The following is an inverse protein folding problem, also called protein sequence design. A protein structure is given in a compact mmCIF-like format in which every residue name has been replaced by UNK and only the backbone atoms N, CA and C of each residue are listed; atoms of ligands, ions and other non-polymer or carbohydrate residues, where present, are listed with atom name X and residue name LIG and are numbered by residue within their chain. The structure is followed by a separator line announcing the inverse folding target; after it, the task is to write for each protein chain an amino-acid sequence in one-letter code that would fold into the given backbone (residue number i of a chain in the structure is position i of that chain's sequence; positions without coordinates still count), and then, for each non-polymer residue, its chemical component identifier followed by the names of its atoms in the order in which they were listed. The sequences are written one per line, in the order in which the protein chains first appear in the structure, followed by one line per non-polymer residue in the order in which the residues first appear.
data_IF_786336869559
#
_entry.id   IF_786336869559
#
_cell.length_a   1.000
_cell.length_b   1.000
_cell.length_c   1.000
_cell.angle_alpha   90.00
_cell.angle_beta   90.00
_cell.angle_gamma   90.00
#
_symmetry.space_group_name_H-M   'P 1'
#
loop_
_entity.id
_entity.type
_entity.pdbx_description
1 polymer ?
#
# COMPACT_ATOMS: atom_id res chain seq x y z
N UNK A 1 -6.70 5.22 25.02
CA UNK A 1 -6.78 4.88 23.17
C UNK A 1 -7.89 5.94 22.73
N UNK A 2 -7.57 6.26 21.66
CA UNK A 2 -8.71 7.08 21.22
C UNK A 2 -9.67 6.10 20.05
N UNK A 3 -10.87 5.95 20.57
CA UNK A 3 -11.84 5.21 19.80
C UNK A 3 -12.46 6.31 18.82
N UNK A 4 -11.84 6.37 17.50
CA UNK A 4 -12.72 7.42 16.32
C UNK A 4 -14.10 6.91 16.48
N UNK A 5 -15.61 7.50 16.62
CA UNK A 5 -16.64 7.18 16.49
C UNK A 5 -16.94 7.18 15.21
N UNK A 6 -16.55 7.61 14.26
CA UNK A 6 -16.84 7.15 12.85
C UNK A 6 -16.07 6.23 11.99
N UNK A 7 -15.27 5.56 12.30
CA UNK A 7 -14.57 4.61 11.71
C UNK A 7 -15.72 3.11 11.59
N UNK A 8 -15.72 3.10 10.25
CA UNK A 8 -16.28 1.70 10.08
C UNK A 8 -16.70 0.29 11.02
N UNK A 9 -15.69 0.28 11.70
CA UNK A 9 -15.37 -0.80 12.23
C UNK A 9 -15.77 -1.05 13.19
N UNK A 10 -16.25 0.46 14.39
CA UNK A 10 -17.11 0.42 15.46
C UNK A 10 -18.46 -0.07 15.09
N UNK A 11 -19.24 -0.66 14.27
CA UNK A 11 -20.53 -0.29 14.10
C UNK A 11 -21.05 -1.70 14.83
N UNK A 12 -21.24 -2.52 15.94
CA UNK A 12 -22.41 -2.81 16.94
C UNK A 12 -21.83 -4.33 16.85
N UNK A 13 -21.96 -4.90 17.57
CA UNK A 13 -21.74 -6.85 18.68
C UNK A 13 -21.91 -7.80 17.85
N UNK A 14 -22.02 -8.47 17.08
CA UNK A 14 -22.63 -9.81 17.13
C UNK A 14 -20.93 -10.84 16.12
N UNK A 15 -20.62 -11.76 16.94
CA UNK A 15 -20.08 -12.57 16.62
C UNK A 15 -19.74 -13.33 14.62
N UNK A 16 -18.48 -12.64 14.48
CA UNK A 16 -18.58 -13.19 12.70
C UNK A 16 -17.71 -12.03 12.74
N UNK A 17 -16.40 -12.39 11.83
CA UNK A 17 -15.32 -11.21 11.38
C UNK A 17 -15.82 -10.45 10.42
N UNK A 18 -16.02 -9.22 11.15
CA UNK A 18 -16.19 -7.92 10.45
C UNK A 18 -15.34 -7.58 9.48
N UNK A 19 -15.85 -7.31 8.26
CA UNK A 19 -15.04 -6.42 6.96
C UNK A 19 -15.53 -5.37 6.65
N UNK A 20 -14.52 -4.31 6.97
CA UNK A 20 -14.70 -2.89 6.21
C UNK A 20 -14.99 -2.96 4.70
N UNK A 21 -15.78 -2.37 4.55
CA UNK A 21 -15.83 -2.61 3.08
C UNK A 21 -15.32 -1.25 2.33
N UNK A 22 -14.65 -0.17 2.79
CA UNK A 22 -13.78 0.69 2.40
C UNK A 22 -12.44 0.28 1.85
N UNK A 23 -11.92 -0.49 3.02
CA UNK A 23 -10.23 -0.84 3.01
C UNK A 23 -9.93 -2.42 2.91
N UNK A 24 -10.59 -2.61 3.51
CA UNK A 24 -11.02 -4.41 3.29
C UNK A 24 -10.50 -5.24 4.49
N UNK A 25 -9.86 -4.53 5.52
CA UNK A 25 -9.50 -5.28 6.18
C UNK A 25 -11.04 -6.06 7.59
N UNK A 26 -10.10 -6.91 7.79
CA UNK A 26 -11.25 -7.91 8.73
C UNK A 26 -11.05 -7.90 10.09
N UNK A 27 -11.68 -7.40 11.25
CA UNK A 27 -11.88 -7.80 12.49
C UNK A 27 -12.38 -9.17 13.59
N UNK A 28 -11.75 -9.82 14.02
CA UNK A 28 -11.80 -11.15 14.13
C UNK A 28 -11.10 -12.08 13.76
N UNK A 29 -11.81 -13.47 14.55
CA UNK A 29 -11.25 -14.75 13.55
C UNK A 29 -11.27 -14.78 12.63
N UNK A 30 -10.63 -15.28 11.11
CA UNK A 30 -10.88 -15.87 10.21
C UNK A 30 -10.65 -17.75 10.20
N UNK A 31 -11.47 -17.94 9.35
CA UNK A 31 -11.64 -19.46 9.46
C UNK A 31 -10.73 -20.35 8.22
N UNK A 32 -10.28 -19.45 7.14
CA UNK A 32 -9.27 -19.64 6.08
C UNK A 32 -8.16 -18.48 5.92
N UNK A 33 -7.17 -18.22 6.22
CA UNK A 33 -5.84 -17.38 6.45
C UNK A 33 -6.01 -17.23 4.64
N UNK A 34 -6.16 -18.19 3.65
CA UNK A 34 -5.31 -17.97 2.10
C UNK A 34 -6.14 -17.36 1.59
N UNK A 35 -7.60 -17.20 2.23
CA UNK A 35 -8.75 -16.04 2.01
C UNK A 35 -7.93 -14.67 1.62
N UNK A 36 -7.16 -14.12 2.37
CA UNK A 36 -6.75 -13.13 3.43
C UNK A 36 -5.15 -12.64 2.99
N UNK A 37 -4.71 -11.55 3.14
CA UNK A 37 -3.78 -10.81 2.94
C UNK A 37 -3.55 -10.30 4.52
N UNK A 38 -2.31 -10.75 5.10
CA UNK A 38 -2.08 -10.69 6.29
C UNK A 38 -0.62 -10.08 6.85
N UNK A 39 -1.49 -8.82 7.28
CA UNK A 39 -0.04 -8.31 7.48
C UNK A 39 1.64 -8.27 8.25
N UNK A 40 2.51 -8.35 8.06
CA UNK A 40 3.35 -8.75 8.95
C UNK A 40 3.29 -7.50 10.12
N UNK A 41 4.47 -8.32 11.53
CA UNK A 41 4.43 -7.37 12.48
C UNK A 41 2.52 -7.23 13.05
N UNK A 42 1.52 -7.33 12.54
CA UNK A 42 0.22 -6.53 13.31
C UNK A 42 -0.51 -7.71 12.91
N UNK A 43 -0.69 -8.82 12.24
CA UNK A 43 -1.73 -9.81 12.08
C UNK A 43 -3.08 -9.64 11.43
N UNK A 44 -2.91 -8.26 11.31
CA UNK A 44 -4.02 -7.26 10.74
C UNK A 44 -4.44 -8.35 9.06
N UNK A 45 -5.49 -9.00 8.76
CA UNK A 45 -6.43 -9.60 8.02
C UNK A 45 -7.28 -9.07 6.99
N UNK A 46 -6.70 -8.92 5.54
CA UNK A 46 -7.19 -8.28 4.27
C UNK A 46 -7.88 -8.86 3.47
N UNK A 47 -9.07 -9.11 3.07
CA UNK A 47 -9.41 -9.76 2.52
C UNK A 47 -9.18 -9.40 1.16
N UNK A 48 -8.69 -10.67 0.19
CA UNK A 48 -8.54 -10.79 -1.12
C UNK A 48 -10.09 -10.88 -1.82
N UNK A 49 -10.97 -11.05 -1.89
CA UNK A 49 -11.87 -11.57 -2.49
C UNK A 49 -13.31 -11.11 -1.36
N UNK A 50 -14.26 -10.48 -1.91
CA UNK A 50 -14.47 -8.79 -2.69
C UNK A 50 -13.22 -7.88 -2.46
N UNK A 51 -12.18 -7.55 -3.68
CA UNK A 51 -11.05 -6.60 -3.00
C UNK A 51 -11.98 -5.13 -2.43
N UNK A 52 -11.57 -4.78 -1.29
CA UNK A 52 -11.60 -3.30 -0.96
C UNK A 52 -11.64 -2.54 -2.02
N UNK A 53 -12.94 -1.18 -1.76
CA UNK A 53 -13.23 0.18 -2.50
C UNK A 53 -11.68 0.73 -2.70
N UNK A 54 -11.25 1.07 -1.88
CA UNK A 54 -9.97 2.06 -1.98
C UNK A 54 -8.81 1.04 -2.54
N UNK A 55 -8.61 -0.41 -2.53
CA UNK A 55 -7.81 -0.83 -3.26
C UNK A 55 -8.13 -0.99 -4.85
N UNK A 56 -9.37 -0.96 -4.81
CA UNK A 56 -10.03 -1.31 -6.16
C UNK A 56 -9.70 0.04 -7.05
N UNK A 57 -10.00 1.06 -6.39
CA UNK A 57 -9.63 2.77 -6.99
C UNK A 57 -7.88 2.79 -6.87
N UNK A 58 -7.49 2.51 -6.58
CA UNK A 58 -5.37 2.41 -6.39
C UNK A 58 -5.39 1.42 -8.22
N UNK A 59 -6.08 0.61 -7.94
CA UNK A 59 -5.59 -0.41 -9.20
C UNK A 59 -5.73 -0.13 -10.75
N UNK A 60 -7.43 0.99 -10.56
CA UNK A 60 -7.28 1.30 -11.72
C UNK A 60 -6.31 2.67 -11.88
N UNK A 61 -5.94 3.41 -10.67
CA UNK A 61 -5.61 4.87 -11.27
C UNK A 61 -3.81 4.11 -11.56
N UNK A 62 -3.30 3.38 -10.67
CA UNK A 62 -2.24 2.66 -10.91
C UNK A 62 -1.79 2.07 -12.98
N UNK A 63 -2.84 1.31 -13.23
CA UNK A 63 -3.18 0.66 -14.69
C UNK A 63 -3.07 1.39 -15.63
N UNK A 64 -3.66 2.81 -15.51
CA UNK A 64 -3.86 4.04 -15.95
C UNK A 64 -2.50 4.76 -16.10
N UNK A 65 -1.82 4.88 -15.34
CA UNK A 65 -0.39 5.23 -14.84
C UNK A 65 0.40 4.41 -15.91
N UNK A 66 0.58 2.85 -15.51
CA UNK A 66 1.29 2.55 -16.57
C UNK A 66 1.10 2.23 -17.98
N UNK A 67 -0.29 2.03 -18.67
CA UNK A 67 -0.88 2.67 -19.85
C UNK A 67 0.07 4.11 -20.49
N UNK A 68 -0.24 5.14 -19.35
CA UNK A 68 0.02 6.34 -20.26
C UNK A 68 1.82 6.27 -19.90
N UNK A 69 2.59 6.01 -19.00
CA UNK A 69 4.15 5.20 -19.09
C UNK A 69 4.60 4.12 -20.20
N UNK A 70 3.69 3.51 -20.93
CA UNK A 70 4.09 2.30 -21.86
C UNK A 70 3.97 3.78 -22.96
N UNK A 71 2.96 4.32 -23.35
CA UNK A 71 2.51 5.38 -24.65
C UNK A 71 3.81 6.32 -24.29
N UNK A 72 4.36 6.44 -23.66
CA UNK A 72 5.43 8.01 -23.13
C UNK A 72 6.74 7.10 -23.95
N UNK A 73 6.62 5.84 -23.54
CA UNK A 73 7.72 5.08 -24.11
C UNK A 73 7.87 4.95 -25.69
N UNK A 74 7.04 4.62 -25.99
CA UNK A 74 6.26 4.33 -27.15
C UNK A 74 6.40 6.20 -28.28
N UNK A 75 6.24 6.87 -27.84
CA UNK A 75 6.33 8.00 -28.54
C UNK A 75 7.33 8.62 -28.74
N UNK A 76 7.83 9.07 -30.26
CA UNK A 76 8.88 9.52 -30.94
C UNK A 76 9.05 11.23 -30.77
N UNK A 77 7.79 12.18 -30.74
CA UNK A 77 7.20 13.00 -30.59
C UNK A 77 7.76 14.08 -29.14
N UNK A 78 8.74 14.59 -29.13
CA UNK A 78 9.51 15.27 -27.72
C UNK A 78 8.02 16.26 -26.82
N UNK A 79 7.41 16.72 -27.20
CA UNK A 79 6.07 17.68 -27.40
C UNK A 79 5.20 16.43 -26.34
N UNK A 80 4.89 15.22 -27.23
CA UNK A 80 3.74 14.17 -26.52
C UNK A 80 4.46 13.65 -25.60
N UNK A 81 5.93 13.41 -25.54
CA UNK A 81 6.29 12.64 -24.18
C UNK A 81 6.51 13.68 -23.35
N UNK A 82 6.32 15.05 -23.34
CA UNK A 82 6.43 15.75 -22.36
C UNK A 82 5.12 15.79 -21.69
N UNK A 83 4.08 15.71 -22.19
CA UNK A 83 2.68 15.48 -22.04
C UNK A 83 2.58 14.57 -20.95
N UNK A 84 2.55 13.64 -21.76
CA UNK A 84 2.81 12.24 -21.35
C UNK A 84 3.46 11.83 -19.62
N UNK A 85 4.27 12.45 -19.67
CA UNK A 85 5.52 12.71 -18.53
C UNK A 85 4.65 13.35 -17.56
N UNK A 86 4.49 14.60 -17.90
CA UNK A 86 3.21 15.22 -17.00
C UNK A 86 1.88 14.55 -16.15
N UNK A 87 1.16 14.12 -16.99
CA UNK A 87 -0.28 13.33 -16.56
C UNK A 87 0.63 12.07 -15.79
N UNK A 88 1.42 11.61 -15.99
CA UNK A 88 2.20 10.00 -15.25
C UNK A 88 2.66 10.70 -14.05
N UNK A 89 3.23 11.71 -13.60
CA UNK A 89 3.70 12.23 -12.47
C UNK A 89 2.05 12.59 -11.77
N UNK A 90 1.02 13.45 -12.46
CA UNK A 90 0.10 13.75 -11.73
C UNK A 90 -0.95 12.62 -11.02
N UNK A 91 -1.08 11.43 -11.86
CA UNK A 91 -1.39 10.30 -11.54
C UNK A 91 -0.17 9.39 -10.40
N UNK A 92 0.89 9.84 -10.26
CA UNK A 92 1.79 9.05 -8.51
C UNK A 92 1.62 10.06 -8.17
N UNK A 93 1.24 11.37 -7.89
CA UNK A 93 1.13 11.97 -6.46
C UNK A 93 -0.43 11.59 -6.31
N UNK A 94 -1.33 11.81 -6.96
CA UNK A 94 -2.69 11.40 -6.61
C UNK A 94 -2.61 9.72 -6.08
N UNK A 95 -1.99 8.65 -6.34
CA UNK A 95 -1.54 7.19 -5.86
C UNK A 95 -1.06 7.53 -4.66
N UNK A 96 0.26 8.65 -4.53
CA UNK A 96 0.66 8.30 -2.65
C UNK A 96 0.01 8.88 -2.03
N UNK A 97 -0.97 9.76 -2.34
CA UNK A 97 -1.68 10.87 -1.08
C UNK A 97 -2.88 9.39 -0.39
N UNK A 98 -2.88 8.67 -1.23
CA UNK A 98 -4.30 7.97 -0.73
C UNK A 98 -3.74 7.23 0.64
N UNK A 99 -2.42 6.54 0.63
CA UNK A 99 -1.74 6.00 1.83
C UNK A 99 -1.89 7.75 2.84
N UNK A 100 -2.13 8.74 2.96
CA UNK A 100 -2.19 10.15 4.18
C UNK A 100 -3.69 9.75 4.25
N UNK A 101 -5.00 9.71 3.14
CA UNK A 101 -6.18 9.46 3.41
C UNK A 101 -6.15 8.35 4.51
N UNK A 102 -5.45 7.20 5.23
CA UNK A 102 -5.62 6.40 6.07
C UNK A 102 -4.90 7.09 7.22
N UNK A 103 -3.91 8.08 7.25
CA UNK A 103 -3.25 7.81 8.55
C UNK A 103 -3.47 9.60 9.29
N UNK A 104 -5.25 9.90 8.32
CA UNK A 104 -5.62 11.63 8.76
C UNK A 104 -6.60 11.14 9.92
N UNK A 105 -6.34 11.58 10.95
CA UNK A 105 -8.00 10.88 11.76
C UNK A 105 -8.47 11.85 11.65
N UNK A 106 -8.88 13.25 10.89
CA UNK A 106 -9.95 13.82 10.15
C UNK A 106 -10.63 13.39 8.94
N UNK A 107 -10.19 12.57 7.99
CA UNK A 107 -10.66 12.29 7.18
C UNK A 107 -11.93 10.83 7.36
N UNK A 108 -12.33 11.14 6.07
CA UNK A 108 -13.82 10.46 6.31
C UNK A 108 -13.41 8.74 6.59
N UNK A 109 -12.31 8.47 5.13
CA UNK A 109 -11.56 7.26 5.38
C UNK A 109 -10.67 6.71 6.23
N UNK A 110 -10.27 7.29 7.46
CA UNK A 110 -9.48 7.29 8.09
C UNK A 110 -9.97 5.28 8.90
N UNK A 111 -8.67 5.32 8.89
CA UNK A 111 -8.18 3.98 9.40
C UNK A 111 -6.83 3.72 9.64
N UNK A 112 -6.57 3.58 10.77
CA UNK A 112 -5.12 3.11 11.79
C UNK A 112 -4.77 1.94 11.75
N UNK A 113 -5.53 1.29 11.54
CA UNK A 113 -4.95 -0.10 10.95
C UNK A 113 -4.55 -0.39 9.43
N UNK A 114 -5.21 0.06 8.49
CA UNK A 114 -4.69 0.38 7.31
C UNK A 114 -3.28 0.72 7.17
N UNK A 115 -3.01 2.04 8.18
CA UNK A 115 -2.09 2.90 7.87
C UNK A 115 -0.81 2.33 8.38
N UNK A 116 -1.12 1.64 9.71
CA UNK A 116 0.07 0.45 10.17
C UNK A 116 0.68 -0.63 9.13
N UNK A 117 -0.59 -1.09 8.71
CA UNK A 117 -0.17 -2.32 7.51
C UNK A 117 0.56 -1.98 6.52
N UNK A 118 0.02 -1.02 5.83
CA UNK A 118 1.13 -0.61 4.95
C UNK A 118 2.34 -0.55 5.20
N UNK A 119 2.78 0.42 6.47
CA UNK A 119 3.78 0.86 6.62
C UNK A 119 4.79 -1.02 7.23
N UNK A 120 4.27 -1.38 7.72
CA UNK A 120 4.80 -2.72 8.02
C UNK A 120 5.33 -3.91 6.92
N UNK A 121 4.23 -3.77 5.59
CA UNK A 121 4.26 -4.35 4.38
C UNK A 121 5.85 -3.72 4.01
N UNK A 122 5.41 -1.79 3.96
CA UNK A 122 6.88 -1.11 3.10
C UNK A 122 8.14 -1.80 4.11
N UNK A 123 8.45 -1.96 5.86
CA UNK A 123 9.67 -2.30 6.30
C UNK A 123 9.65 -4.15 5.92
N UNK A 124 9.02 -4.46 5.81
CA UNK A 124 9.38 -6.00 5.00
C UNK A 124 9.85 -5.97 4.07
N UNK A 125 9.06 -5.51 3.18
CA UNK A 125 9.84 -5.63 1.38
C UNK A 125 11.41 -4.60 1.64
N UNK A 126 11.94 -3.84 2.50
CA UNK A 126 13.02 -3.24 3.21
C UNK A 126 13.69 -3.96 2.95
N UNK A 127 13.33 -4.91 4.59
CA UNK A 127 14.37 -6.01 5.13
C UNK A 127 15.06 -7.31 4.39
N UNK A 128 13.54 -7.73 3.44
CA UNK A 128 13.68 -8.89 2.22
C UNK A 128 14.84 -7.96 1.33
N UNK A 129 14.79 -7.09 0.86
CA UNK A 129 15.64 -6.43 -0.53
C UNK A 129 17.26 -6.30 0.44
N UNK A 130 17.46 -5.99 1.58
CA UNK A 130 18.53 -5.68 2.38
C UNK A 130 19.63 -7.32 2.63
N UNK A 131 18.18 -8.29 3.14
CA UNK A 131 18.56 -9.51 3.14
C UNK A 131 19.35 -10.47 1.58
N UNK A 132 18.46 -10.16 1.01
CA UNK A 132 18.72 -10.34 -0.46
C UNK A 132 20.04 -9.78 -1.09
N UNK A 133 20.13 -8.37 -0.60
CA UNK A 133 21.95 -7.80 -0.87
C UNK A 133 23.01 -8.29 -0.13
N UNK A 134 22.53 -9.11 0.91
CA UNK A 134 23.51 -9.65 1.64
C UNK A 134 23.63 -11.09 0.98
N UNK A 135 23.39 -11.72 0.30
CA UNK A 135 23.51 -13.22 -0.75
C UNK A 135 24.09 -12.78 -1.66
N UNK A 136 24.43 -11.27 -2.03
CA UNK A 136 24.98 -11.07 -3.53
C UNK A 136 26.44 -10.43 -2.74
N UNK A 137 26.69 -10.40 -1.79
CA UNK A 137 27.66 -9.61 -0.37
C UNK A 137 27.99 -8.14 -0.75
N UNK A 138 27.08 -8.37 -0.74
CA UNK A 138 26.92 -6.29 0.03
C UNK A 138 26.01 -6.21 1.55
N UNK A 139 26.36 -5.37 2.61
CA UNK A 139 25.80 -4.97 3.37
C UNK A 139 25.37 -3.89 3.68
N UNK A 140 24.00 -3.65 4.40
CA UNK A 140 23.42 -2.23 4.63
C UNK A 140 24.06 -1.72 5.34
N UNK A 141 23.86 -0.36 5.13
CA UNK A 141 24.86 0.53 6.23
C UNK A 141 23.42 1.81 6.68
N UNK A 142 22.86 1.89 5.61
CA UNK A 142 21.26 2.72 6.15
C UNK A 142 20.26 2.25 5.30
N UNK A 143 18.72 2.64 5.90
CA UNK A 143 18.23 2.24 5.20
C UNK A 143 16.96 3.04 5.69
N UNK A 144 16.32 3.87 4.70
CA UNK A 144 14.93 4.68 4.76
C UNK A 144 14.12 4.22 4.04
N UNK A 145 12.63 4.62 4.43
CA UNK A 145 11.28 3.62 3.91
C UNK A 145 11.23 2.79 2.90
N UNK A 146 11.93 3.30 1.32
CA UNK A 146 12.32 2.84 0.32
C UNK A 146 13.31 2.46 -0.12
N UNK A 147 14.44 3.16 0.19
CA UNK A 147 15.79 2.57 -0.38
C UNK A 147 16.58 2.47 0.81
N UNK A 148 17.92 1.79 0.68
CA UNK A 148 18.70 1.65 1.00
C UNK A 148 20.45 1.84 0.54
N UNK A 149 21.28 2.13 1.18
CA UNK A 149 22.58 1.93 1.17
C UNK A 149 23.68 1.01 1.59
N UNK A 150 23.83 0.78 0.34
CA UNK A 150 25.14 -0.61 0.89
C UNK A 150 26.74 -0.83 0.52
N UNK A 151 27.65 -1.30 0.95
CA UNK A 151 28.75 -1.46 0.16
C UNK A 151 28.79 -2.91 0.32
N UNK A 152 29.86 -3.29 -1.03
CA UNK A 152 30.41 -4.09 -1.27
C UNK A 152 31.38 -4.78 -0.57
N UNK A 153 31.38 -6.44 0.40
CA UNK A 153 32.40 -6.87 0.76
C UNK A 153 33.32 -7.32 -0.13
N UNK A 154 34.70 -6.43 -0.05
CA UNK A 154 35.56 -7.02 -0.26
C UNK A 154 36.12 -8.38 0.16
#
# INVERSE_FOLDING_TARGET
MWKNPQSPINAGNSGGGRICKTCGVVVGDVENREDYNISPEHDLKFKKNPKGFIPSVISKILNERFKIKKAMKASVDPTEKKTLDVQQQAIKRLANTMYGIYGFPRFRWYSYECAKAITSWGRQYIKRAMKKAEDYGFYAIYADTDGFYAKYKK
#
